data_IF_434878621418
#
_entry.id   IF_434878621418
#
_cell.length_a   1.000
_cell.length_b   1.000
_cell.length_c   1.000
_cell.angle_alpha   90.00
_cell.angle_beta   90.00
_cell.angle_gamma   90.00
#
_symmetry.space_group_name_H-M   'P 1'
#
loop_
_entity.id
_entity.type
_entity.pdbx_description
1 polymer ?
#
# COMPACT_ATOMS: atom_id res chain seq x y z
N UNK A 1 17.14 19.64 -7.01
CA UNK A 1 16.47 18.30 -7.82
C UNK A 1 15.31 17.87 -6.59
N UNK A 2 14.42 17.35 -7.33
CA UNK A 2 13.07 17.29 -6.77
C UNK A 2 12.74 15.69 -6.47
N UNK A 3 12.13 15.11 -5.53
CA UNK A 3 12.06 13.74 -4.96
C UNK A 3 10.69 13.19 -5.87
N UNK A 4 9.81 14.26 -6.55
CA UNK A 4 9.15 13.56 -7.59
C UNK A 4 8.77 14.28 -8.93
N UNK A 5 8.43 13.68 -9.77
CA UNK A 5 8.75 14.30 -11.39
C UNK A 5 7.43 13.96 -11.72
N UNK A 6 6.72 15.06 -12.37
CA UNK A 6 5.77 15.64 -13.08
C UNK A 6 6.44 15.75 -14.61
N UNK A 7 5.72 15.07 -15.41
CA UNK A 7 6.03 15.47 -16.94
C UNK A 7 4.53 15.32 -17.74
N UNK A 8 4.17 16.47 -18.18
CA UNK A 8 3.30 16.70 -18.49
C UNK A 8 3.04 16.18 -19.91
N UNK A 9 2.49 15.43 -21.06
CA UNK A 9 2.40 15.19 -22.27
C UNK A 9 1.22 14.67 -22.91
N UNK A 10 0.77 15.92 -23.16
CA UNK A 10 -0.83 16.06 -23.77
C UNK A 10 -1.72 16.24 -23.14
N UNK A 11 -3.01 14.82 -23.09
CA UNK A 11 -4.08 15.03 -22.03
C UNK A 11 -3.48 14.08 -21.15
N UNK A 12 -2.18 13.79 -20.71
CA UNK A 12 -1.53 12.66 -19.98
C UNK A 12 -0.87 13.01 -18.78
N UNK A 13 -1.05 12.91 -17.90
CA UNK A 13 0.50 13.71 -16.84
C UNK A 13 1.13 12.24 -16.33
N UNK A 14 2.31 12.46 -16.41
CA UNK A 14 3.40 11.62 -16.43
C UNK A 14 3.91 11.51 -14.54
N UNK A 15 3.82 10.65 -14.02
CA UNK A 15 4.23 10.92 -12.92
C UNK A 15 4.99 9.56 -12.18
N UNK A 16 6.17 9.89 -11.41
CA UNK A 16 6.74 9.55 -10.74
C UNK A 16 7.94 9.89 -9.37
N UNK A 17 8.34 8.69 -8.47
CA UNK A 17 9.47 8.94 -7.61
C UNK A 17 10.48 9.35 -8.26
N UNK A 18 11.29 10.05 -8.17
CA UNK A 18 13.36 10.28 -8.41
C UNK A 18 13.78 9.30 -7.65
N UNK A 19 14.38 8.13 -8.15
CA UNK A 19 15.14 7.16 -7.25
C UNK A 19 16.12 8.20 -7.31
N UNK A 20 16.54 9.38 -7.89
CA UNK A 20 18.04 10.02 -7.37
C UNK A 20 18.08 10.66 -6.31
N UNK A 21 16.58 10.93 -5.94
CA UNK A 21 16.34 12.34 -4.96
C UNK A 21 15.42 11.86 -3.69
N UNK A 22 15.92 10.44 -3.49
CA UNK A 22 14.66 9.72 -2.38
C UNK A 22 13.86 10.21 -0.82
N UNK A 23 13.12 10.50 -0.83
CA UNK A 23 12.27 11.59 0.23
C UNK A 23 11.38 10.65 1.02
N UNK A 24 11.04 11.34 2.12
CA UNK A 24 10.07 11.02 3.10
C UNK A 24 8.99 11.30 2.48
N UNK A 25 7.27 10.98 3.12
CA UNK A 25 6.15 10.98 2.13
C UNK A 25 5.94 12.69 2.30
N UNK A 26 6.32 13.37 3.68
CA UNK A 26 5.95 14.85 3.83
C UNK A 26 6.84 15.59 2.66
N UNK A 27 8.02 15.11 2.19
CA UNK A 27 9.09 16.22 1.89
C UNK A 27 8.42 15.43 0.05
N UNK A 28 8.22 14.45 0.04
CA UNK A 28 7.32 14.11 -1.53
C UNK A 28 6.39 14.61 -1.69
N UNK A 29 5.19 15.23 -0.78
CA UNK A 29 4.07 16.08 -1.41
C UNK A 29 4.28 17.21 -1.23
N UNK A 30 5.43 17.92 -0.69
CA UNK A 30 5.84 19.68 -0.91
C UNK A 30 6.57 19.84 -2.23
N UNK A 31 7.38 18.74 -2.63
CA UNK A 31 8.45 18.51 -3.85
C UNK A 31 6.59 18.34 -5.08
N UNK A 32 6.10 17.64 -5.31
CA UNK A 32 4.63 17.53 -6.04
C UNK A 32 3.94 18.39 -6.17
N UNK A 33 3.79 19.22 -5.00
CA UNK A 33 2.60 20.23 -4.96
C UNK A 33 3.55 21.76 -5.45
N UNK A 34 4.78 21.91 -6.02
CA UNK A 34 5.93 23.11 -5.75
C UNK A 34 5.88 22.37 -7.57
N UNK A 35 6.23 21.28 -8.31
CA UNK A 35 6.03 20.92 -9.43
C UNK A 35 4.57 21.34 -10.63
N UNK A 36 3.91 20.89 -9.62
CA UNK A 36 2.16 21.05 -9.88
C UNK A 36 1.86 22.20 -10.13
N UNK A 37 2.07 23.01 -9.76
CA UNK A 37 2.03 25.26 -8.87
C UNK A 37 2.89 25.36 -10.10
N UNK A 38 4.03 25.11 -10.20
CA UNK A 38 5.27 25.73 -11.29
C UNK A 38 4.54 25.21 -12.90
N UNK A 39 4.06 24.08 -12.78
CA UNK A 39 3.53 23.78 -13.97
C UNK A 39 2.35 24.59 -14.40
N UNK A 40 1.03 24.43 -13.64
CA UNK A 40 -0.28 25.53 -13.69
C UNK A 40 0.47 26.96 -14.17
N UNK A 41 1.32 27.58 -13.34
CA UNK A 41 2.15 28.74 -13.73
C UNK A 41 2.31 29.44 -15.21
N UNK A 42 3.46 28.29 -15.39
CA UNK A 42 3.91 28.37 -16.89
C UNK A 42 2.95 27.86 -17.83
N UNK A 43 1.60 27.89 -17.60
CA UNK A 43 0.81 27.00 -18.50
C UNK A 43 1.03 25.97 -19.25
N UNK A 44 1.96 25.31 -18.68
CA UNK A 44 2.08 23.39 -19.44
C UNK A 44 0.77 22.48 -18.82
N UNK A 45 -0.18 22.93 -17.78
CA UNK A 45 -1.20 22.34 -17.52
C UNK A 45 -2.52 23.28 -17.60
N UNK A 46 -2.79 23.62 -18.68
CA UNK A 46 -3.91 24.93 -19.08
C UNK A 46 -4.84 24.35 -18.52
N UNK A 47 -5.39 23.25 -18.10
CA UNK A 47 -7.04 22.74 -17.60
C UNK A 47 -7.70 22.35 -19.05
N UNK A 48 -8.50 21.67 -19.19
CA UNK A 48 -8.93 21.32 -20.74
C UNK A 48 -10.41 19.98 -19.99
N UNK A 49 -10.23 19.01 -21.10
CA UNK A 49 -11.60 18.05 -21.45
C UNK A 49 -11.51 17.27 -20.35
N UNK A 50 -10.42 16.77 -20.80
CA UNK A 50 -9.76 15.60 -19.71
C UNK A 50 -8.24 15.53 -19.16
N UNK A 51 -8.10 15.29 -17.91
CA UNK A 51 -6.15 14.83 -17.93
C UNK A 51 -6.58 13.49 -17.41
N UNK A 52 -5.57 12.21 -18.11
CA UNK A 52 -5.28 10.88 -17.52
C UNK A 52 -3.62 11.41 -16.70
N UNK A 53 -3.72 10.61 -15.41
CA UNK A 53 -2.79 10.68 -15.12
C UNK A 53 -2.03 8.86 -14.58
N UNK A 54 -0.81 8.89 -14.74
CA UNK A 54 -0.32 7.48 -15.43
C UNK A 54 0.90 7.99 -14.58
N UNK A 55 1.24 6.66 -13.63
CA UNK A 55 2.59 6.43 -13.36
C UNK A 55 2.46 5.87 -11.97
N UNK A 56 3.49 6.19 -11.09
CA UNK A 56 3.80 5.55 -9.47
C UNK A 56 2.76 7.12 -8.65
N UNK A 57 2.22 6.50 -7.89
CA UNK A 57 1.97 7.41 -6.77
C UNK A 57 1.79 6.96 -5.61
N UNK A 58 1.91 7.92 -4.55
CA UNK A 58 1.60 7.55 -2.91
C UNK A 58 0.38 7.82 -3.00
N UNK A 59 -0.31 7.46 -1.92
CA UNK A 59 -1.42 8.19 -1.54
C UNK A 59 -1.37 9.24 -0.97
N UNK A 60 -0.72 10.00 -0.75
CA UNK A 60 -0.62 11.56 0.24
C UNK A 60 -0.50 12.48 -1.12
N UNK A 61 0.17 11.70 -2.49
CA UNK A 61 0.61 12.43 -3.41
C UNK A 61 -0.64 12.88 -4.31
N UNK A 62 -1.41 11.69 -4.04
CA UNK A 62 -2.66 11.71 -4.97
C UNK A 62 -4.10 12.29 -4.48
N UNK A 63 -3.63 13.20 -3.49
CA UNK A 63 -5.00 14.14 -2.84
C UNK A 63 -4.24 14.97 -3.10
N UNK A 64 -3.11 15.69 -3.09
CA UNK A 64 -2.49 16.91 -3.79
C UNK A 64 -2.68 17.36 -5.18
N UNK A 65 -3.00 16.09 -5.99
CA UNK A 65 -2.75 16.39 -7.25
C UNK A 65 -4.69 16.61 -7.18
N UNK A 66 -5.43 15.43 -6.99
CA UNK A 66 -6.65 15.33 -7.09
C UNK A 66 -7.33 17.03 -6.43
N UNK A 67 -6.85 18.18 -5.64
CA UNK A 67 -7.03 19.23 -5.40
C UNK A 67 -6.20 20.20 -6.21
N UNK A 68 -5.25 20.40 -6.77
CA UNK A 68 -4.59 21.08 -7.48
C UNK A 68 -5.30 21.29 -8.48
N UNK A 69 -5.42 20.00 -9.20
CA UNK A 69 -5.67 19.53 -10.95
C UNK A 69 -7.40 19.75 -10.82
N UNK A 70 -8.03 19.02 -9.64
CA UNK A 70 -9.49 18.89 -10.06
C UNK A 70 -10.56 20.09 -10.41
N UNK A 71 -9.99 21.90 -10.26
CA UNK A 71 -10.98 23.00 -10.77
C UNK A 71 -10.18 23.32 -12.02
N UNK A 72 -8.85 22.10 -12.96
CA UNK A 72 -8.49 22.73 -13.92
C UNK A 72 -9.08 22.02 -14.95
N UNK A 73 -9.55 20.74 -14.50
CA UNK A 73 -10.05 19.65 -15.91
C UNK A 73 -11.28 19.17 -15.35
N UNK A 74 -12.26 19.18 -16.47
CA UNK A 74 -13.69 18.20 -16.95
C UNK A 74 -13.45 17.37 -16.12
N UNK A 75 -12.69 16.45 -16.52
CA UNK A 75 -12.94 15.08 -16.10
C UNK A 75 -11.45 15.21 -16.18
N UNK A 76 -11.05 14.18 -14.74
CA UNK A 76 -9.58 13.61 -14.09
C UNK A 76 -9.73 11.89 -14.30
N UNK A 77 -8.65 11.09 -15.08
CA UNK A 77 -8.85 9.89 -14.90
C UNK A 77 -7.77 9.29 -14.73
N UNK A 78 -7.90 8.77 -13.74
CA UNK A 78 -6.16 7.46 -13.07
C UNK A 78 -5.96 6.26 -13.52
N UNK A 79 -4.82 5.86 -13.78
CA UNK A 79 -4.37 4.74 -14.42
C UNK A 79 -4.62 3.55 -13.19
N UNK A 80 -5.31 2.60 -13.33
CA UNK A 80 -5.65 1.49 -12.71
C UNK A 80 -4.91 0.07 -13.69
N UNK A 81 -3.80 -0.57 -13.35
CA UNK A 81 -3.00 -0.87 -14.09
C UNK A 81 -3.98 -2.46 -14.21
N UNK A 82 -4.64 -2.89 -12.77
CA UNK A 82 -5.53 -4.15 -13.24
C UNK A 82 -6.51 -4.22 -13.97
N UNK A 83 -7.11 -2.96 -14.58
CA UNK A 83 -7.85 -2.88 -15.39
C UNK A 83 -7.58 -2.72 -16.53
N UNK A 84 -6.56 -2.45 -17.06
CA UNK A 84 -5.64 -1.95 -18.44
C UNK A 84 -6.21 -0.72 -18.66
N UNK A 85 -6.78 0.03 -17.89
CA UNK A 85 -7.64 1.69 -18.23
C UNK A 85 -7.07 2.50 -17.07
N UNK A 86 -7.75 3.59 -17.71
CA UNK A 86 -8.18 4.66 -16.55
C UNK A 86 -9.46 5.12 -16.12
N UNK A 87 -9.26 5.29 -14.29
CA UNK A 87 -10.46 5.50 -14.01
C UNK A 87 -11.31 6.67 -13.68
N UNK A 88 -12.05 7.03 -14.60
CA UNK A 88 -12.51 8.42 -14.06
C UNK A 88 -12.88 8.72 -12.81
N UNK A 89 -12.16 9.52 -12.18
CA UNK A 89 -12.23 9.84 -10.58
C UNK A 89 -12.63 10.96 -10.34
N UNK A 90 -12.80 12.37 -11.27
CA UNK A 90 -13.39 13.77 -11.53
C UNK A 90 -14.33 13.56 -12.57
N UNK A 91 -15.09 14.14 -12.59
CA UNK A 91 -16.26 14.74 -13.41
C UNK A 91 -17.61 15.44 -13.18
N UNK A 92 -16.98 16.60 -13.99
CA UNK A 92 -18.25 17.60 -14.32
C UNK A 92 -19.13 17.44 -15.87
N UNK A 93 -18.47 16.71 -16.40
CA UNK A 93 -18.61 16.34 -18.10
C UNK A 93 -19.55 15.16 -18.19
N UNK A 94 -20.79 14.66 -19.80
CA UNK A 94 -21.19 13.58 -19.78
C UNK A 94 -19.95 13.08 -20.48
N UNK A 95 -19.50 13.57 -21.17
CA UNK A 95 -18.05 12.74 -21.86
C UNK A 95 -17.56 12.07 -21.36
N UNK A 96 -16.91 11.89 -20.30
CA UNK A 96 -16.30 11.38 -19.49
C UNK A 96 -17.37 10.99 -18.23
N UNK A 97 -18.34 9.97 -18.20
CA UNK A 97 -18.42 9.74 -16.66
C UNK A 97 -18.49 9.65 -15.62
N UNK A 98 -18.38 9.94 -14.16
CA UNK A 98 -17.46 9.65 -13.22
C UNK A 98 -17.68 7.80 -12.88
N UNK A 99 -16.72 7.35 -12.80
CA UNK A 99 -16.68 6.13 -12.53
C UNK A 99 -16.09 5.10 -14.07
N UNK A 100 -16.55 6.19 -14.92
CA UNK A 100 -16.24 5.13 -15.86
C UNK A 100 -14.98 4.63 -16.50
N UNK A 101 -14.53 4.08 -17.08
CA UNK A 101 -12.97 3.28 -17.54
C UNK A 101 -12.83 3.68 -19.14
N UNK A 102 -11.47 4.05 -19.29
CA UNK A 102 -11.02 4.82 -20.66
C UNK A 102 -9.91 3.74 -20.66
N UNK A 103 -10.15 2.80 -21.76
CA UNK A 103 -9.07 1.75 -21.98
C UNK A 103 -8.18 2.29 -22.72
N UNK A 104 -6.96 1.93 -22.32
CA UNK A 104 -5.78 2.37 -22.16
C UNK A 104 -4.94 2.31 -24.25
N UNK A 105 -5.83 1.33 -24.79
CA UNK A 105 -5.38 0.82 -26.18
C UNK A 105 -6.55 1.74 -27.25
N UNK A 106 -7.10 1.23 -26.66
CA UNK A 106 -8.66 2.56 -27.88
C UNK A 106 -8.92 3.42 -27.87
N UNK A 107 -8.79 4.46 -26.56
CA UNK A 107 -9.37 5.60 -25.77
C UNK A 107 -10.70 5.53 -25.45
N UNK A 108 -11.44 4.19 -25.49
CA UNK A 108 -12.93 4.27 -25.79
C UNK A 108 -13.28 3.99 -24.05
N UNK A 109 -14.62 4.55 -24.03
CA UNK A 109 -14.95 5.07 -22.75
C UNK A 109 -16.15 4.53 -22.59
N UNK A 110 -16.10 3.34 -21.29
CA UNK A 110 -17.09 2.39 -21.05
C UNK A 110 -17.72 2.65 -19.66
N UNK A 111 -18.84 2.91 -19.98
CA UNK A 111 -19.42 3.43 -18.35
C UNK A 111 -19.74 2.41 -17.36
N UNK A 112 -19.65 2.78 -15.91
CA UNK A 112 -19.91 2.16 -15.00
C UNK A 112 -21.08 1.28 -15.02
N UNK A 113 -20.77 -0.16 -14.40
CA UNK A 113 -22.14 -0.89 -14.40
C UNK A 113 -22.25 -1.34 -12.95
N UNK A 114 -23.31 -1.08 -12.66
CA UNK A 114 -23.00 -1.77 -10.76
C UNK A 114 -23.09 -3.12 -10.90
N UNK A 115 -22.76 -4.36 -10.03
CA UNK A 115 -22.52 -5.44 -10.00
C UNK A 115 -23.92 -5.56 -9.17
N UNK A 116 -24.85 -6.28 -9.12
CA UNK A 116 -25.39 -6.98 -8.36
C UNK A 116 -25.06 -7.15 -6.95
N UNK A 117 -23.98 -7.43 -6.76
CA UNK A 117 -23.62 -8.06 -5.53
C UNK A 117 -23.80 -6.64 -3.99
N UNK A 118 -24.53 -7.16 -2.95
CA UNK A 118 -24.93 -6.39 -2.05
C UNK A 118 -24.02 -6.24 -0.78
N UNK A 119 -22.41 -6.92 -1.41
CA UNK A 119 -21.44 -6.49 -0.19
C UNK A 119 -20.91 -5.24 -0.58
N UNK A 120 -20.67 -4.17 0.04
CA UNK A 120 -20.30 -3.12 -0.05
C UNK A 120 -18.55 -3.32 -0.24
N UNK A 121 -17.69 -2.63 -1.23
CA UNK A 121 -16.14 -2.28 -1.51
C UNK A 121 -15.70 -2.02 -0.59
N UNK A 122 -16.16 -1.28 -0.14
CA UNK A 122 -15.44 -0.19 0.75
C UNK A 122 -16.23 0.31 1.86
N UNK A 123 -15.37 0.68 3.08
CA UNK A 123 -16.53 1.22 4.01
C UNK A 123 -15.34 2.82 4.71
N UNK A 124 -16.52 3.29 4.58
CA UNK A 124 -15.39 5.18 5.29
C UNK A 124 -16.44 5.24 7.29
N UNK A 125 -15.44 4.27 7.92
CA UNK A 125 -15.93 4.81 9.01
C UNK A 125 -15.17 6.58 9.47
N UNK A 126 -15.93 6.76 10.32
CA UNK A 126 -15.66 8.10 10.93
C UNK A 126 -15.80 8.00 12.63
N UNK A 127 -14.62 9.21 13.05
CA UNK A 127 -14.49 9.44 14.90
C UNK A 127 -14.13 10.45 14.98
N UNK A 128 -14.66 11.77 15.15
CA UNK A 128 -14.41 13.20 15.55
C UNK A 128 -14.02 13.92 14.31
N UNK A 129 -12.67 13.98 14.02
CA UNK A 129 -12.01 14.75 12.82
C UNK A 129 -11.45 13.38 11.98
N UNK A 130 -10.99 12.59 12.48
CA UNK A 130 -10.97 10.85 11.67
C UNK A 130 -11.18 10.39 10.67
N UNK A 131 -11.39 10.24 9.79
CA UNK A 131 -11.73 9.47 8.77
C UNK A 131 -11.21 8.00 8.56
N UNK A 132 -11.65 6.86 8.36
CA UNK A 132 -10.92 6.19 8.31
C UNK A 132 -11.67 5.04 7.27
N UNK A 133 -11.10 5.38 6.29
CA UNK A 133 -11.25 4.57 4.98
C UNK A 133 -10.73 2.67 4.97
N UNK A 134 -11.59 2.03 4.76
CA UNK A 134 -10.86 0.70 4.68
C UNK A 134 -11.66 -0.12 3.57
N UNK A 135 -10.95 -0.70 2.70
CA UNK A 135 -11.29 -2.08 2.09
C UNK A 135 -12.15 -2.99 2.71
N UNK A 136 -13.72 -3.45 2.28
CA UNK A 136 -13.78 -4.63 2.48
C UNK A 136 -12.99 -6.14 2.22
N UNK A 137 -12.43 -6.87 2.93
CA UNK A 137 -11.82 -7.90 2.64
C UNK A 137 -12.34 -9.19 2.51
N UNK A 138 -13.29 -9.26 2.31
CA UNK A 138 -14.35 -10.41 1.98
C UNK A 138 -14.12 -9.88 0.04
N UNK A 139 -14.10 -8.98 -0.56
CA UNK A 139 -14.52 -8.59 -1.94
C UNK A 139 -13.24 -8.55 -2.66
N UNK A 140 -12.39 -9.25 -4.02
CA UNK A 140 -11.88 -8.18 -4.83
C UNK A 140 -12.65 -7.27 -5.53
N UNK A 141 -12.27 -5.77 -5.63
CA UNK A 141 -13.21 -4.63 -6.48
C UNK A 141 -12.12 -4.23 -7.28
N UNK A 142 -12.65 -3.96 -8.20
CA UNK A 142 -12.45 -3.64 -9.20
C UNK A 142 -11.96 -1.51 -8.90
N UNK A 143 -10.73 -0.68 -9.74
CA UNK A 143 -11.16 0.11 -9.07
C UNK A 143 -12.24 1.28 -9.36
N UNK A 144 -12.80 1.18 -10.52
CA UNK A 144 -13.85 1.72 -10.53
C UNK A 144 -15.45 1.97 -9.24
N UNK A 145 -15.22 0.59 -9.00
CA UNK A 145 -16.43 0.17 -8.22
C UNK A 145 -16.08 0.77 -6.55
N UNK A 146 -14.82 1.38 -6.56
CA UNK A 146 -14.21 1.45 -5.28
C UNK A 146 -14.61 3.07 -5.57
N UNK A 147 -14.15 4.07 -6.30
CA UNK A 147 -14.66 4.92 -6.84
C UNK A 147 -16.02 5.60 -6.74
N UNK A 148 -16.97 4.79 -7.43
CA UNK A 148 -18.42 5.03 -6.67
C UNK A 148 -18.91 5.12 -5.57
N UNK A 149 -18.53 3.81 -5.07
CA UNK A 149 -18.97 3.55 -3.38
C UNK A 149 -18.63 4.60 -2.46
N UNK A 150 -17.05 4.59 -3.01
CA UNK A 150 -16.62 5.57 -1.98
C UNK A 150 -17.61 7.15 -1.65
N UNK A 151 -17.62 7.83 -3.28
CA UNK A 151 -18.55 8.89 -2.87
C UNK A 151 -20.11 8.65 -2.88
N UNK A 152 -20.43 7.93 -2.79
CA UNK A 152 -21.73 7.82 -2.04
C UNK A 152 -21.91 7.35 -0.87
N UNK A 153 -20.94 6.78 -0.20
CA UNK A 153 -20.91 7.07 1.17
C UNK A 153 -20.26 8.13 1.87
N UNK A 154 -19.38 8.37 1.12
CA UNK A 154 -19.07 10.12 1.59
C UNK A 154 -20.12 11.59 1.66
N UNK A 155 -20.99 11.10 0.47
CA UNK A 155 -22.46 12.02 0.36
C UNK A 155 -23.27 11.85 1.27
N UNK A 156 -23.42 10.48 2.25
CA UNK A 156 -24.33 9.86 2.92
C UNK A 156 -23.81 10.18 4.01
N UNK A 157 -22.50 10.52 4.79
CA UNK A 157 -21.53 11.13 6.16
C UNK A 157 -21.96 12.57 5.86
N UNK A 158 -21.90 13.08 4.97
CA UNK A 158 -22.00 14.92 4.83
C UNK A 158 -23.50 14.84 5.05
N UNK A 159 -24.51 14.66 4.03
CA UNK A 159 -25.54 14.26 4.63
C UNK A 159 -26.25 14.38 5.53
N UNK A 160 -26.02 13.47 6.12
CA UNK A 160 -26.10 12.97 7.87
C UNK A 160 -25.54 14.15 8.78
N UNK A 161 -24.45 14.95 8.75
CA UNK A 161 -23.74 15.71 9.04
C UNK A 161 -22.79 15.53 9.96
N UNK A 162 -22.17 13.87 9.31
CA UNK A 162 -21.15 13.46 10.35
C UNK A 162 -19.87 14.70 9.81
N UNK A 163 -19.30 14.59 8.62
CA UNK A 163 -18.26 15.40 8.01
C UNK A 163 -18.46 16.78 7.95
N UNK A 164 -18.89 17.93 9.17
CA UNK A 164 -19.33 18.86 9.45
C UNK A 164 -18.31 20.26 8.79
N UNK A 165 -17.29 19.53 8.65
CA UNK A 165 -15.78 20.66 8.47
C UNK A 165 -15.29 21.57 9.41
N UNK A 166 -15.15 22.51 9.48
CA UNK A 166 -14.54 23.54 10.07
C UNK A 166 -12.93 23.90 10.05
N UNK A 167 -12.33 24.56 10.55
CA UNK A 167 -11.16 25.41 10.58
C UNK A 167 -9.83 24.30 11.02
N UNK A 168 -10.20 23.33 11.93
CA UNK A 168 -9.90 21.87 11.97
C UNK A 168 -9.22 21.20 10.74
N UNK A 169 -7.88 20.66 10.91
CA UNK A 169 -8.01 19.39 9.80
C UNK A 169 -8.55 18.42 10.08
N UNK A 170 -9.13 17.63 8.80
CA UNK A 170 -9.31 16.42 8.86
C UNK A 170 -8.67 15.45 8.71
N UNK A 171 -8.29 14.54 9.52
CA UNK A 171 -7.03 13.66 9.23
C UNK A 171 -7.88 12.28 8.73
N UNK A 172 -7.04 11.68 7.98
CA UNK A 172 -7.07 10.30 7.17
C UNK A 172 -6.46 9.15 7.81
N UNK A 173 -6.98 8.19 8.67
CA UNK A 173 -6.29 7.28 8.93
C UNK A 173 -6.93 5.77 8.63
N UNK A 174 -6.51 5.43 7.53
CA UNK A 174 -6.63 4.18 6.85
C UNK A 174 -5.87 3.38 5.67
N UNK A 175 -6.49 2.36 5.24
CA UNK A 175 -5.34 1.52 3.82
C UNK A 175 -6.57 2.01 3.04
N UNK A 176 -6.34 2.52 2.05
CA UNK A 176 -6.92 2.77 0.85
C UNK A 176 -6.65 3.02 -0.78
N UNK A 177 -7.17 3.14 -1.70
CA UNK A 177 -6.48 3.32 -3.15
C UNK A 177 -6.67 4.77 -3.23
N UNK A 178 -5.24 4.74 -4.30
CA UNK A 178 -4.86 6.18 -4.86
C UNK A 178 -6.08 6.79 -5.37
N UNK A 179 -6.93 5.88 -6.32
CA UNK A 179 -7.76 5.88 -6.68
C UNK A 179 -9.11 6.79 -5.97
N UNK A 180 -9.40 6.29 -4.48
CA UNK A 180 -10.85 6.95 -3.64
C UNK A 180 -10.01 7.97 -2.91
N UNK A 181 -8.88 8.05 -3.06
CA UNK A 181 -7.96 9.10 -2.33
C UNK A 181 -8.61 10.39 -3.33
N UNK A 182 -8.30 10.07 -4.35
CA UNK A 182 -8.97 11.36 -5.39
C UNK A 182 -10.28 11.99 -5.31
N UNK A 183 -11.39 11.06 -5.10
CA UNK A 183 -12.80 10.97 -4.49
C UNK A 183 -12.62 11.89 -3.09
N UNK A 184 -12.04 11.14 -1.84
CA UNK A 184 -12.49 12.40 -0.77
C UNK A 184 -11.92 13.45 -0.93
N UNK A 185 -10.19 13.92 -1.57
CA UNK A 185 -9.79 15.23 -1.81
C UNK A 185 -11.21 15.97 -2.18
N UNK A 186 -11.41 15.53 -3.18
CA UNK A 186 -12.33 16.08 -4.27
C UNK A 186 -14.00 16.58 -2.83
N UNK A 187 -14.35 15.28 -2.28
CA UNK A 187 -15.79 15.96 -1.66
C UNK A 187 -15.25 16.56 -0.11
N UNK A 188 -14.37 16.52 0.46
CA UNK A 188 -13.53 17.00 1.59
C UNK A 188 -12.92 18.16 1.36
N UNK A 189 -12.52 18.99 0.64
CA UNK A 189 -11.29 19.58 0.83
C UNK A 189 -11.64 20.65 1.23
N UNK A 190 -13.12 21.32 0.59
CA UNK A 190 -13.78 22.56 0.93
C UNK A 190 -14.24 22.79 2.01
N UNK A 191 -14.67 21.57 2.85
CA UNK A 191 -15.16 21.32 4.20
C UNK A 191 -14.13 21.21 4.84
N UNK A 192 -13.17 21.44 4.52
CA UNK A 192 -12.12 21.84 5.89
C UNK A 192 -10.71 22.44 5.67
N UNK A 193 -10.50 23.26 6.55
CA UNK A 193 -9.58 24.23 6.54
C UNK A 193 -8.41 23.59 5.85
N UNK A 194 -7.51 21.88 6.64
CA UNK A 194 -6.86 21.63 5.84
C UNK A 194 -6.98 19.90 5.76
N UNK A 195 -6.32 19.30 5.06
CA UNK A 195 -6.90 17.54 4.94
C UNK A 195 -5.07 17.07 5.48
N UNK A 196 -5.20 16.44 6.46
CA UNK A 196 -3.78 15.36 6.92
C UNK A 196 -3.77 13.84 6.92
N UNK A 197 -2.90 13.22 6.45
CA UNK A 197 -3.01 11.76 5.76
C UNK A 197 -2.11 10.91 6.75
N UNK A 198 -2.46 10.30 7.71
CA UNK A 198 -1.44 9.22 8.45
C UNK A 198 -0.16 8.49 7.63
N UNK A 199 0.48 8.64 7.32
CA UNK A 199 2.09 7.73 7.08
C UNK A 199 2.44 6.93 7.94
N UNK A 200 2.73 5.71 7.58
CA UNK A 200 2.83 4.66 8.51
C UNK A 200 4.52 4.67 8.63
N UNK A 201 5.12 5.22 7.24
CA UNK A 201 6.42 5.50 7.63
C UNK A 201 6.79 6.56 7.84
N UNK A 202 6.56 7.40 8.77
CA UNK A 202 6.92 8.13 9.36
C UNK A 202 6.30 8.14 11.12
N UNK A 203 7.14 9.40 11.58
CA UNK A 203 7.14 9.24 13.12
C UNK A 203 8.08 8.37 14.26
N UNK A 204 7.56 8.48 15.22
CA UNK A 204 8.81 7.85 16.50
C UNK A 204 7.90 7.20 17.25
N UNK A 205 8.55 6.58 18.58
CA UNK A 205 7.76 5.50 18.74
C UNK A 205 6.46 6.35 20.04
N UNK A 206 5.41 5.96 20.01
CA UNK A 206 4.27 6.70 20.61
C UNK A 206 3.92 7.67 19.92
N UNK A 207 4.35 7.99 18.77
CA UNK A 207 3.80 9.76 17.81
C UNK A 207 2.95 8.80 16.46
N UNK A 208 1.77 8.86 16.14
CA UNK A 208 1.48 8.80 14.72
C UNK A 208 1.51 10.33 14.36
N UNK A 209 2.19 9.80 12.97
CA UNK A 209 2.73 11.11 12.02
C UNK A 209 1.49 11.56 10.70
N UNK A 210 1.10 12.58 10.45
CA UNK A 210 -0.01 12.96 9.51
C UNK A 210 0.76 13.66 8.89
N UNK A 211 0.81 14.16 7.25
CA UNK A 211 1.10 14.73 6.54
C UNK A 211 0.44 15.71 6.42
N UNK A 212 -0.04 16.71 5.83
CA UNK A 212 -0.75 17.97 5.56
C UNK A 212 -0.19 17.87 4.13
N UNK A 213 -1.94 17.50 3.40
CA UNK A 213 -1.37 16.79 1.76
C UNK A 213 -2.35 18.13 1.25
N UNK A 214 -3.56 18.82 1.66
CA UNK A 214 -4.47 20.01 1.50
C UNK A 214 -4.00 21.03 2.27
N UNK A 215 -4.69 22.02 1.91
CA UNK A 215 -4.55 23.68 3.24
C UNK A 215 -5.20 24.62 2.28
N UNK A 216 -6.28 25.15 2.94
CA UNK A 216 -7.03 26.33 3.31
C UNK A 216 -7.24 27.32 4.36
N UNK A 217 -5.90 26.82 4.86
CA UNK A 217 -5.99 27.92 6.32
C UNK A 217 -4.15 28.23 6.69
N UNK A 218 -4.05 28.11 7.94
CA UNK A 218 -2.67 28.44 8.45
C UNK A 218 -1.40 26.95 8.07
N UNK A 219 -1.69 25.98 8.14
CA UNK A 219 -0.96 25.13 7.38
C UNK A 219 -0.52 24.73 6.03
N UNK A 220 0.82 24.52 6.22
CA UNK A 220 1.20 23.94 4.30
C UNK A 220 1.26 22.75 4.10
N UNK A 221 0.82 22.37 2.71
CA UNK A 221 1.26 21.14 2.35
C UNK A 221 2.57 20.92 2.97
N UNK A 222 2.83 19.42 3.12
CA UNK A 222 4.18 18.45 4.00
C UNK A 222 4.03 19.25 5.55
N UNK A 223 3.70 19.83 5.96
CA UNK A 223 3.24 20.22 7.72
C UNK A 223 3.28 18.80 8.01
N UNK A 224 3.68 18.59 9.22
CA UNK A 224 3.23 17.26 10.08
C UNK A 224 2.50 17.53 11.47
N UNK A 225 1.77 16.67 11.37
CA UNK A 225 0.87 16.40 12.88
C UNK A 225 0.91 15.82 13.59
N UNK A 226 1.82 15.33 14.60
CA UNK A 226 1.86 14.32 15.32
C UNK A 226 0.71 14.21 16.21
N UNK A 227 0.26 13.08 16.55
CA UNK A 227 -0.89 12.37 17.28
C UNK A 227 -0.02 11.31 18.07
N UNK A 228 -0.19 11.86 19.74
CA UNK A 228 -0.24 10.42 20.91
C UNK A 228 -0.91 9.26 20.57
N UNK A 229 -0.39 7.96 20.16
CA UNK A 229 -0.62 6.67 20.42
C UNK A 229 -0.04 5.70 21.14
N UNK A 230 -0.76 4.99 21.59
CA UNK A 230 -0.41 4.16 22.96
C UNK A 230 0.53 3.42 21.99
N UNK A 231 2.23 2.72 22.28
CA UNK A 231 2.89 1.95 21.58
C UNK A 231 1.80 0.56 21.88
N UNK A 232 2.01 0.00 20.43
CA UNK A 232 1.69 -1.26 19.99
C UNK A 232 2.52 -2.35 20.33
N UNK A 233 2.27 -3.23 20.94
CA UNK A 233 2.92 -4.45 20.54
C UNK A 233 3.05 -4.99 19.27
N UNK A 234 4.23 -5.21 18.69
CA UNK A 234 4.20 -5.42 17.25
C UNK A 234 5.18 -6.73 17.18
N UNK A 235 5.23 -7.29 16.19
CA UNK A 235 5.91 -7.79 15.15
C UNK A 235 6.54 -7.97 13.92
N UNK A 236 7.71 -7.92 13.64
CA UNK A 236 8.49 -7.39 12.55
C UNK A 236 8.80 -8.95 11.37
N UNK A 237 8.13 -9.33 10.59
CA UNK A 237 8.69 -10.92 10.43
C UNK A 237 9.17 -10.46 9.03
N UNK A 238 10.28 -10.45 8.68
CA UNK A 238 11.09 -10.91 7.43
C UNK A 238 10.48 -12.64 6.94
N UNK A 239 10.17 -11.78 5.40
CA UNK A 239 10.33 -13.50 4.19
C UNK A 239 11.25 -13.49 3.54
N UNK A 240 12.73 -14.60 4.15
CA UNK A 240 13.54 -14.49 3.55
C UNK A 240 14.22 -16.05 2.98
N UNK A 241 15.13 -15.91 1.57
CA UNK A 241 15.78 -17.06 1.11
C UNK A 241 15.82 -16.80 -0.37
N UNK A 242 16.72 -17.96 -0.86
CA UNK A 242 17.02 -17.86 -2.34
C UNK A 242 16.50 -17.44 -3.54
N UNK A 243 17.12 -17.09 -4.45
CA UNK A 243 16.14 -16.22 -5.41
C UNK A 243 15.22 -17.39 -6.02
N UNK A 244 14.37 -16.19 -6.70
CA UNK A 244 12.84 -17.49 -7.25
C UNK A 244 12.11 -18.65 -6.72
N UNK A 245 12.26 -18.44 -5.29
CA UNK A 245 11.34 -19.79 -4.59
C UNK A 245 10.10 -18.85 -3.81
N UNK A 246 9.94 -18.03 -4.52
CA UNK A 246 8.65 -17.53 -4.51
C UNK A 246 8.08 -16.51 -3.40
N UNK A 247 9.11 -15.70 -3.11
CA UNK A 247 9.06 -15.08 -2.00
C UNK A 247 8.01 -13.91 -1.59
N UNK A 248 7.75 -13.63 -3.34
CA UNK A 248 6.72 -12.34 -3.17
C UNK A 248 5.53 -12.92 -3.28
N UNK A 249 5.25 -14.04 -4.11
CA UNK A 249 3.88 -15.13 -3.70
C UNK A 249 3.16 -15.14 -2.66
N UNK A 250 4.66 -15.31 -1.97
CA UNK A 250 4.27 -15.92 -0.56
C UNK A 250 3.60 -14.51 0.62
N UNK A 251 4.13 -13.67 0.16
CA UNK A 251 4.25 -12.22 0.81
C UNK A 251 2.56 -11.73 0.18
N UNK A 252 2.33 -11.91 -1.00
CA UNK A 252 0.67 -11.56 -1.43
C UNK A 252 0.23 -12.24 -1.10
N UNK A 253 0.35 -13.83 -1.01
CA UNK A 253 -0.46 -15.00 -0.29
C UNK A 253 -1.05 -14.55 1.14
N UNK A 254 -0.03 -14.15 1.98
CA UNK A 254 0.12 -13.93 3.50
C UNK A 254 -0.71 -13.00 3.86
N UNK A 255 -0.66 -11.41 3.17
CA UNK A 255 -1.43 -10.02 2.89
C UNK A 255 -2.80 -10.35 2.68
N UNK A 256 -3.50 -11.11 1.73
CA UNK A 256 -4.49 -11.93 1.67
C UNK A 256 -4.95 -12.65 2.64
N UNK A 257 -4.44 -13.95 3.27
CA UNK A 257 -5.29 -14.23 4.52
C UNK A 257 -5.21 -13.61 5.92
N UNK A 258 -4.11 -12.67 5.59
CA UNK A 258 -4.23 -11.61 6.90
C UNK A 258 -5.74 -10.64 7.14
N UNK A 259 -5.52 -10.44 5.68
CA UNK A 259 -6.66 -9.33 5.63
C UNK A 259 -7.99 -10.27 5.57
N UNK A 260 -8.47 -11.78 5.05
CA UNK A 260 -9.62 -12.59 5.17
C UNK A 260 -9.86 -13.35 6.81
N UNK A 261 -8.86 -12.81 7.30
CA UNK A 261 -8.82 -13.88 9.35
C UNK A 261 -9.76 -13.04 9.89
N UNK A 262 -10.30 -13.54 10.07
CA UNK A 262 -11.36 -12.57 11.24
C UNK A 262 -10.83 -11.78 12.60
N UNK A 263 -11.07 -10.55 12.94
CA UNK A 263 -10.50 -10.27 14.22
C UNK A 263 -9.00 -10.27 14.04
N UNK A 264 -8.10 -10.50 12.81
CA UNK A 264 -6.61 -10.67 12.87
C UNK A 264 -6.43 -8.95 13.27
N UNK A 265 -5.15 -8.63 13.79
CA UNK A 265 -4.65 -7.49 14.20
C UNK A 265 -4.37 -6.67 12.65
N UNK A 266 -3.90 -5.64 12.96
CA UNK A 266 -3.71 -4.96 11.80
C UNK A 266 -2.37 -5.14 11.07
N UNK A 267 -2.34 -5.05 10.05
CA UNK A 267 -0.87 -5.90 9.45
C UNK A 267 -0.24 -5.33 7.99
N UNK A 268 1.01 -4.32 8.18
CA UNK A 268 1.09 -3.79 7.03
C UNK A 268 2.29 -5.09 6.25
N UNK A 269 2.47 -4.70 5.23
CA UNK A 269 3.38 -5.28 4.17
C UNK A 269 3.88 -4.23 3.16
N UNK A 270 5.40 -4.38 3.45
CA UNK A 270 5.71 -3.53 2.65
C UNK A 270 7.11 -4.42 1.34
N UNK A 271 7.73 -4.15 0.89
CA UNK A 271 9.10 -4.47 -0.37
C UNK A 271 10.06 -4.20 0.23
N UNK A 272 11.74 -4.72 0.92
CA UNK A 272 12.24 -5.03 1.01
C UNK A 272 13.37 -5.04 -0.09
N UNK A 273 13.39 -5.58 -1.48
CA UNK A 273 14.12 -5.72 -2.06
C UNK A 273 13.25 -4.74 -3.67
N UNK A 274 14.63 -3.70 -4.22
CA UNK A 274 14.19 -2.83 -5.39
C UNK A 274 14.17 -3.69 -6.75
N UNK A 275 13.27 -4.74 -6.83
CA UNK A 275 13.07 -5.24 -7.93
C UNK A 275 11.98 -5.03 -8.51
N UNK A 276 11.70 -4.02 -8.45
CA UNK A 276 9.98 -3.41 -9.67
C UNK A 276 8.85 -3.95 -9.22
N UNK A 277 8.82 -5.15 -8.16
CA UNK A 277 7.63 -5.78 -7.67
C UNK A 277 6.89 -4.82 -6.84
N UNK A 278 5.41 -4.78 -7.06
CA UNK A 278 4.73 -4.14 -5.50
C UNK A 278 3.25 -4.23 -5.60
N UNK A 279 2.65 -4.31 -4.76
CA UNK A 279 1.33 -4.89 -4.07
C UNK A 279 0.29 -4.96 -5.76
N UNK A 280 0.32 -3.95 -6.78
CA UNK A 280 -0.44 -4.12 -8.04
C UNK A 280 0.10 -5.90 -8.65
N UNK A 281 1.23 -5.79 -8.78
CA UNK A 281 1.57 -6.63 -9.48
C UNK A 281 1.21 -8.35 -9.84
N UNK A 282 1.15 -9.19 -8.43
CA UNK A 282 -0.05 -10.05 -8.73
C UNK A 282 -1.88 -10.09 -9.23
N UNK A 283 -1.83 -9.16 -9.32
CA UNK A 283 -3.16 -8.88 -9.74
C UNK A 283 -2.90 -8.39 -11.25
N UNK A 284 -2.23 -7.84 -11.58
CA UNK A 284 -2.05 -7.18 -12.85
C UNK A 284 -1.63 -8.20 -13.46
N UNK A 285 -0.72 -9.19 -13.75
CA UNK A 285 -0.06 -10.40 -13.97
C UNK A 285 -1.27 -11.20 -13.98
N UNK A 286 -1.81 -11.30 -12.82
CA UNK A 286 -3.56 -12.49 -13.61
C UNK A 286 -4.27 -12.15 -14.89
N UNK A 287 -4.24 -10.55 -14.72
CA UNK A 287 -5.24 -10.51 -16.15
C UNK A 287 -4.11 -9.54 -17.55
N UNK A 288 -3.25 -9.24 -16.98
CA UNK A 288 -2.60 -9.13 -18.16
C UNK A 288 -0.64 -9.20 -18.09
N UNK A 289 -0.32 -10.33 -18.19
CA UNK A 289 1.06 -10.73 -17.77
C UNK A 289 2.28 -10.21 -18.28
N UNK A 290 1.95 -9.41 -19.84
CA UNK A 290 2.85 -8.90 -20.39
C UNK A 290 2.80 -7.36 -20.04
N UNK A 291 1.97 -6.50 -19.78
CA UNK A 291 2.00 -5.29 -18.91
C UNK A 291 2.70 -5.28 -17.75
N UNK A 292 2.40 -6.52 -16.66
CA UNK A 292 2.94 -6.42 -15.45
C UNK A 292 4.51 -6.96 -15.58
N UNK A 293 4.68 -7.24 -16.51
CA UNK A 293 6.56 -7.19 -16.90
C UNK A 293 6.77 -6.11 -17.49
N UNK A 294 6.43 -5.52 -18.12
CA UNK A 294 6.73 -4.33 -18.71
C UNK A 294 6.87 -3.04 -17.12
N UNK A 295 6.00 -3.18 -16.40
CA UNK A 295 5.72 -1.84 -15.26
C UNK A 295 7.34 -2.83 -14.29
N UNK A 296 7.71 -4.06 -14.01
CA UNK A 296 8.23 -4.37 -13.19
C UNK A 296 9.50 -3.96 -13.54
N UNK A 297 10.10 -4.21 -15.29
CA UNK A 297 11.35 -3.67 -15.59
C UNK A 297 11.88 -2.23 -15.44
N UNK A 298 10.37 -1.48 -16.35
CA UNK A 298 10.16 0.18 -15.59
C UNK A 298 10.52 0.55 -14.22
N UNK A 299 10.06 -0.04 -12.89
CA UNK A 299 10.03 -0.12 -12.11
C UNK A 299 11.33 -0.73 -11.04
N UNK A 300 12.52 -1.64 -11.92
CA UNK A 300 13.58 -1.74 -10.90
C UNK A 300 14.49 -0.90 -10.83
N UNK A 301 14.73 -0.96 -9.24
CA UNK A 301 15.84 0.00 -8.94
C UNK A 301 17.10 -0.78 -8.64
N UNK A 302 18.37 0.07 -8.29
CA UNK A 302 19.92 -1.00 -7.98
C UNK A 302 19.19 -1.11 -6.21
N UNK A 303 19.86 -2.03 -5.60
CA UNK A 303 19.92 -1.98 -4.18
C UNK A 303 21.40 -1.27 -3.89
N UNK A 304 21.42 -0.43 -3.41
CA UNK A 304 21.92 0.29 -2.62
C UNK A 304 22.18 -0.10 -1.20
N UNK A 305 23.06 0.62 -0.66
CA UNK A 305 23.09 0.84 1.18
C UNK A 305 22.27 1.74 1.25
N UNK A 306 21.87 3.00 0.62
CA UNK A 306 21.03 3.80 1.31
C UNK A 306 19.74 3.55 0.81
N UNK A 307 18.76 3.00 -0.09
CA UNK A 307 17.98 2.13 -0.44
C UNK A 307 17.88 1.25 1.09
N UNK A 308 18.86 0.35 1.26
CA UNK A 308 18.89 -0.64 2.67
C UNK A 308 18.92 0.51 3.61
N UNK A 309 19.12 1.05 4.31
CA UNK A 309 18.77 2.18 5.71
C UNK A 309 17.97 2.66 5.44
N UNK A 310 17.12 3.68 4.46
CA UNK A 310 15.85 3.80 4.57
C UNK A 310 15.03 2.74 4.20
N UNK A 311 15.25 1.65 3.92
CA UNK A 311 13.91 0.60 4.29
C UNK A 311 14.03 0.07 5.54
N UNK A 312 15.20 -0.06 5.91
CA UNK A 312 15.20 -0.33 7.80
C UNK A 312 14.60 1.03 8.36
N UNK A 313 15.15 1.90 8.72
CA UNK A 313 14.26 2.93 9.20
C UNK A 313 12.58 2.61 9.16
N UNK A 314 11.93 2.84 7.75
CA UNK A 314 10.86 2.10 7.69
C UNK A 314 9.93 1.02 8.69
N UNK A 315 11.43 -0.19 8.34
CA UNK A 315 10.34 -1.09 9.19
C UNK A 315 11.24 -0.51 10.65
N UNK A 316 11.78 0.20 10.89
CA UNK A 316 11.93 -0.17 12.82
C UNK A 316 10.43 1.29 12.78
N UNK A 317 10.19 2.08 12.04
CA UNK A 317 8.83 3.68 12.61
C UNK A 317 7.83 2.71 12.48
N UNK A 318 7.40 1.65 11.13
CA UNK A 318 6.07 1.14 11.24
C UNK A 318 5.37 0.36 12.45
N UNK A 319 4.19 0.89 13.00
CA UNK A 319 3.62 0.45 13.96
C UNK A 319 2.37 -0.82 14.28
N UNK A 320 2.04 -1.19 12.88
CA UNK A 320 1.32 -1.91 12.70
C UNK A 320 1.35 -3.34 13.70
N UNK A 321 1.13 -4.15 13.69
CA UNK A 321 0.66 -5.06 14.94
C UNK A 321 1.39 -5.94 14.53
N UNK A 322 1.15 -6.30 12.75
CA UNK A 322 1.85 -7.05 12.30
C UNK A 322 2.63 -6.87 11.12
N UNK A 323 3.74 -6.53 10.70
CA UNK A 323 4.67 -6.39 9.46
C UNK A 323 4.95 -7.30 8.79
N UNK A 324 4.84 -7.11 8.05
CA UNK A 324 5.63 -8.74 6.93
C UNK A 324 6.50 -7.89 5.97
N UNK A 325 7.46 -8.32 5.35
CA UNK A 325 8.27 -7.62 4.08
C UNK A 325 9.24 -8.72 4.10
N UNK A 326 9.38 -9.19 2.08
CA UNK A 326 10.29 -9.96 1.73
C UNK A 326 11.68 -9.01 1.92
N UNK A 327 13.01 -10.01 1.62
CA UNK A 327 14.47 -9.05 1.43
C UNK A 327 14.67 -9.99 -0.08
N UNK A 328 16.08 -9.29 -0.55
CA UNK A 328 16.77 -9.89 -1.50
C UNK A 328 17.20 -11.39 -1.78
N UNK A 329 17.23 -12.39 -2.65
CA UNK A 329 17.69 -13.37 -2.64
C UNK A 329 18.56 -13.83 -2.20
N UNK A 330 19.80 -12.87 -1.72
CA UNK A 330 20.66 -13.15 -1.54
C UNK A 330 21.00 -13.08 0.26
N UNK A 331 22.28 -13.72 0.88
CA UNK A 331 22.40 -13.00 2.23
C UNK A 331 23.46 -11.77 1.91
N UNK A 332 23.32 -10.77 1.55
CA UNK A 332 23.90 -9.80 1.25
C UNK A 332 24.33 -8.79 2.35
N UNK A 333 24.80 -7.71 2.16
CA UNK A 333 25.42 -6.88 3.81
C UNK A 333 24.15 -5.79 3.82
N UNK A 334 23.09 -5.30 2.28
CA UNK A 334 21.91 -4.68 2.41
C UNK A 334 20.92 -5.33 3.10
N UNK A 335 20.62 -6.61 2.95
CA UNK A 335 19.60 -7.36 3.58
C UNK A 335 20.07 -7.61 5.07
N UNK A 336 21.56 -7.47 5.63
CA UNK A 336 21.79 -7.81 6.86
C UNK A 336 21.14 -6.38 7.35
N UNK A 337 21.44 -4.67 7.50
CA UNK A 337 20.59 -3.70 7.67
C UNK A 337 19.13 -3.43 7.81
N UNK A 338 18.74 -4.18 6.49
CA UNK A 338 17.27 -4.60 6.70
C UNK A 338 16.86 -5.45 8.21
N UNK A 339 17.57 -6.19 7.76
CA UNK A 339 16.93 -7.25 8.41
C UNK A 339 17.15 -7.29 10.03
N UNK A 340 18.66 -6.45 10.23
CA UNK A 340 18.64 -5.81 12.22
C UNK A 340 17.27 -5.61 12.58
N UNK A 341 16.28 -4.73 11.82
CA UNK A 341 14.92 -4.53 12.36
C UNK A 341 14.08 -5.26 12.93
N UNK A 342 14.03 -6.55 12.11
CA UNK A 342 13.00 -7.74 12.38
C UNK A 342 12.77 -8.42 13.62
N UNK A 343 11.70 -9.14 14.04
CA UNK A 343 12.11 -9.65 15.05
C UNK A 343 11.79 -11.40 15.06
N UNK A 344 11.44 -11.75 13.71
CA UNK A 344 11.02 -12.92 13.20
C UNK A 344 10.82 -13.40 12.05
N UNK A 345 12.07 -14.71 11.51
CA UNK A 345 12.10 -14.90 10.09
C UNK A 345 11.15 -15.76 9.62
N UNK A 346 11.13 -16.10 8.67
CA UNK A 346 10.08 -16.96 7.74
C UNK A 346 11.12 -17.25 6.40
N UNK A 347 11.85 -18.40 6.81
CA UNK A 347 12.42 -18.99 5.48
C UNK A 347 12.02 -19.78 4.50
N UNK A 348 12.08 -19.32 3.10
CA UNK A 348 11.23 -19.85 2.13
C UNK A 348 12.38 -20.80 0.79
N UNK A 349 12.86 -21.97 1.21
CA UNK A 349 13.85 -22.11 0.11
C UNK A 349 13.33 -23.63 -0.55
N UNK A 350 14.20 -24.04 -1.16
CA UNK A 350 14.27 -25.25 -2.37
C UNK A 350 14.93 -26.93 -1.93
N UNK A 351 15.66 -26.66 -1.00
CA UNK A 351 16.82 -27.26 -0.68
C UNK A 351 17.10 -26.81 0.87
N UNK A 352 17.36 -28.38 1.59
CA UNK A 352 17.75 -28.35 3.04
C UNK A 352 19.13 -27.52 3.35
N UNK A 353 20.24 -27.28 2.24
CA UNK A 353 21.25 -26.87 2.14
C UNK A 353 20.97 -25.51 2.34
N UNK A 354 19.96 -24.99 1.38
CA UNK A 354 19.70 -22.93 1.29
C UNK A 354 18.81 -22.80 2.77
N UNK A 355 18.23 -23.76 3.23
CA UNK A 355 17.67 -23.73 5.03
C UNK A 355 18.61 -23.30 5.62
N UNK A 356 19.93 -24.54 5.52
CA UNK A 356 21.26 -23.89 6.16
C UNK A 356 21.77 -22.81 6.45
N UNK A 357 21.89 -22.39 5.01
CA UNK A 357 22.48 -20.94 4.84
C UNK A 357 21.61 -19.86 5.36
N UNK A 358 20.32 -19.79 5.25
CA UNK A 358 19.28 -18.72 5.49
C UNK A 358 19.16 -18.80 7.45
N UNK A 359 19.64 -20.16 7.53
CA UNK A 359 19.09 -20.11 9.06
C UNK A 359 20.61 -19.48 9.59
N UNK A 360 21.51 -19.85 9.16
CA UNK A 360 22.65 -19.03 9.92
C UNK A 360 22.83 -17.79 9.88
N UNK A 361 22.21 -16.96 8.59
CA UNK A 361 22.36 -15.60 8.47
C UNK A 361 20.94 -14.77 10.00
N UNK A 362 19.55 -15.80 10.13
CA UNK A 362 19.00 -15.26 10.84
C UNK A 362 19.89 -15.25 12.09
N UNK A 363 20.42 -16.31 12.53
CA UNK A 363 21.31 -16.62 13.67
C UNK A 363 21.97 -15.81 14.22
N UNK A 364 22.67 -14.95 13.20
CA UNK A 364 24.03 -14.23 13.17
C UNK A 364 23.16 -13.02 13.61
N UNK A 365 21.94 -12.45 13.31
CA UNK A 365 20.60 -11.59 13.70
C UNK A 365 20.05 -11.35 14.55
N UNK A 366 20.49 -12.66 15.64
CA UNK A 366 19.20 -12.94 16.78
C UNK A 366 17.77 -13.26 16.15
N UNK A 367 17.48 -13.36 14.50
CA UNK A 367 16.04 -13.57 14.58
C UNK A 367 15.41 -14.73 14.81
N UNK A 368 14.62 -14.89 15.85
CA UNK A 368 13.55 -16.05 15.42
C UNK A 368 12.90 -16.45 14.42
N UNK A 369 13.49 -17.66 13.97
CA UNK A 369 12.70 -18.48 13.15
C UNK A 369 11.53 -18.41 13.51
N UNK A 370 9.99 -18.85 12.78
CA UNK A 370 8.98 -19.24 13.03
C UNK A 370 8.42 -20.44 12.00
N UNK A 371 8.92 -20.26 11.08
CA UNK A 371 8.74 -21.17 9.97
C UNK A 371 10.08 -21.08 8.72
N UNK A 372 10.07 -23.30 8.66
CA UNK A 372 10.91 -23.19 7.21
C UNK A 372 9.87 -23.65 6.06
N UNK A 373 9.79 -23.06 5.46
CA UNK A 373 8.97 -23.48 3.88
C UNK A 373 9.75 -23.74 2.72
N UNK A 374 9.13 -24.77 2.15
CA UNK A 374 9.70 -25.40 0.74
C UNK A 374 8.98 -24.92 -0.19
N UNK A 375 9.58 -24.38 -1.36
CA UNK A 375 9.11 -23.80 -2.37
C UNK A 375 9.16 -25.29 -3.16
N UNK A 376 7.65 -26.43 -3.39
CA UNK A 376 8.17 -27.25 -4.32
C UNK A 376 7.24 -26.60 -5.79
N UNK A 377 7.92 -26.00 -6.69
CA UNK A 377 7.78 -25.57 -8.06
C UNK A 377 6.28 -27.05 -8.48
N UNK A 378 7.19 -27.93 -8.40
CA UNK A 378 6.60 -29.08 -9.42
C UNK A 378 5.27 -29.75 -8.43
N UNK A 379 5.55 -29.59 -7.03
CA UNK A 379 4.34 -29.81 -6.33
C UNK A 379 2.65 -29.87 -6.83
N UNK A 380 1.74 -30.62 -6.34
CA UNK A 380 0.47 -30.90 -6.48
C UNK A 380 -0.68 -29.99 -5.22
N UNK A 381 0.35 -30.19 -4.10
CA UNK A 381 -0.10 -29.73 -2.77
C UNK A 381 0.35 -29.36 -2.19
N UNK A 382 0.08 -28.29 -1.09
CA UNK A 382 0.77 -28.76 -0.03
C UNK A 382 1.10 -29.37 1.33
N UNK A 383 2.24 -29.19 2.18
CA UNK A 383 2.18 -29.92 3.05
C UNK A 383 3.01 -29.48 4.17
N UNK A 384 1.97 -29.86 5.61
CA UNK A 384 2.49 -29.18 6.66
C UNK A 384 3.11 -30.61 7.25
N UNK A 385 3.95 -30.74 7.89
CA UNK A 385 4.85 -31.67 8.64
C UNK A 385 4.63 -31.62 9.85
N UNK A 386 5.33 -30.32 10.53
CA UNK A 386 4.88 -30.01 11.74
C UNK A 386 4.36 -28.38 11.83
N UNK A 387 3.10 -28.21 12.80
CA UNK A 387 2.64 -26.84 13.03
C UNK A 387 3.44 -25.94 13.93
N UNK A 388 3.84 -26.73 15.11
CA UNK A 388 4.93 -26.13 16.35
C UNK A 388 5.73 -27.02 17.20
N UNK A 389 6.73 -26.42 17.82
CA UNK A 389 7.07 -24.77 17.69
C UNK A 389 7.46 -24.45 16.84
N UNK A 390 7.76 -24.69 15.87
CA UNK A 390 8.33 -24.38 14.13
C UNK A 390 7.67 -24.70 13.23
N UNK A 391 6.63 -23.73 12.62
CA UNK A 391 6.36 -24.31 11.41
C UNK A 391 7.15 -25.07 10.44
N UNK A 392 7.04 -26.13 9.75
CA UNK A 392 7.42 -27.23 8.58
C UNK A 392 6.70 -27.49 7.61
N UNK A 393 6.32 -26.98 6.28
CA UNK A 393 5.85 -27.81 5.67
C UNK A 393 6.65 -27.04 4.14
N UNK A 394 5.96 -27.50 3.04
CA UNK A 394 5.77 -26.99 1.27
C UNK A 394 4.79 -26.52 1.29
N UNK A 395 4.97 -25.23 0.53
CA UNK A 395 4.17 -24.74 -0.27
C UNK A 395 4.00 -25.29 -2.06
N UNK A 396 3.48 -25.47 -2.15
CA UNK A 396 3.48 -25.91 -3.60
C UNK A 396 2.91 -24.71 -5.03
N UNK A 397 3.70 -24.73 -6.22
CA UNK A 397 3.63 -23.87 -7.22
C UNK A 397 3.59 -22.57 -6.92
N UNK A 398 4.88 -22.00 -6.57
CA UNK A 398 4.39 -20.28 -5.84
C UNK A 398 4.40 -19.53 -7.11
N UNK A 399 3.06 -19.46 -8.42
CA UNK A 399 2.73 -18.70 -8.79
C UNK A 399 2.52 -17.13 -8.79
N UNK A 400 3.02 -15.82 -9.83
CA UNK A 400 2.45 -14.68 -9.57
C UNK A 400 1.23 -14.93 -10.02
N UNK A 401 0.72 -15.64 -10.47
CA UNK A 401 -0.58 -15.47 -11.48
C UNK A 401 -1.81 -16.21 -10.79
N UNK A 402 -1.05 -17.30 -9.60
CA UNK A 402 -2.00 -17.79 -8.88
C UNK A 402 -2.43 -16.91 -7.16
N UNK A 403 -4.04 -17.10 -6.92
CA UNK A 403 -4.09 -16.60 -5.66
C UNK A 403 -4.10 -17.70 -4.57
N UNK A 404 -3.37 -17.36 -3.65
CA UNK A 404 -2.33 -18.23 -2.87
C UNK A 404 -2.81 -18.24 -1.22
N UNK A 405 -3.96 -16.82 -1.17
CA UNK A 405 -4.15 -16.65 0.64
C UNK A 405 -4.60 -17.89 0.80
N UNK A 406 -5.63 -18.58 0.44
CA UNK A 406 -6.54 -19.94 0.77
C UNK A 406 -5.45 -21.14 0.92
N UNK A 407 -4.31 -21.57 0.56
CA UNK A 407 -3.40 -22.30 1.00
C UNK A 407 -3.53 -22.87 2.50
N UNK A 408 -3.36 -23.77 2.46
CA UNK A 408 -3.29 -24.57 3.91
C UNK A 408 -1.63 -24.24 4.66
N UNK A 409 -0.88 -24.26 4.22
CA UNK A 409 0.73 -23.59 4.53
C UNK A 409 0.76 -22.71 4.92
N UNK A 410 -0.03 -21.33 3.79
CA UNK A 410 -0.07 -19.54 4.14
C UNK A 410 -1.04 -19.76 5.55
N UNK A 411 -2.43 -20.28 5.72
CA UNK A 411 -2.99 -20.19 6.48
C UNK A 411 -2.78 -20.45 8.02
N UNK A 412 -1.89 -21.54 8.23
CA UNK A 412 -1.12 -21.83 8.98
C UNK A 412 0.34 -20.38 9.70
N UNK A 413 0.64 -20.00 8.86
CA UNK A 413 1.38 -18.97 8.68
C UNK A 413 0.79 -17.81 9.37
N UNK A 414 -0.20 -17.78 8.93
CA UNK A 414 -1.33 -16.66 9.13
C UNK A 414 -1.72 -16.43 10.44
N UNK A 415 -2.37 -18.13 10.62
CA UNK A 415 -2.91 -18.42 12.27
C UNK A 415 -1.53 -17.77 13.18
N UNK A 416 -0.35 -18.96 13.04
CA UNK A 416 0.77 -18.28 13.85
C UNK A 416 1.37 -16.77 14.40
N UNK A 417 1.18 -15.83 13.15
CA UNK A 417 1.45 -14.92 13.01
C UNK A 417 0.42 -13.89 14.32
N UNK A 418 -0.79 -14.36 14.26
CA UNK A 418 -1.76 -14.01 14.93
C UNK A 418 -1.61 -14.26 16.10
N UNK A 419 -1.69 -15.54 16.95
CA UNK A 419 -1.51 -16.18 17.69
C UNK A 419 -0.33 -15.15 18.74
N UNK A 420 0.81 -15.18 18.02
CA UNK A 420 2.16 -14.78 18.67
C UNK A 420 1.51 -13.44 19.09
N UNK A 421 0.77 -12.29 18.18
CA UNK A 421 0.88 -11.18 18.97
C UNK A 421 -0.45 -11.35 20.12
N UNK A 422 -1.38 -12.34 19.77
CA UNK A 422 -2.38 -12.78 21.27
C UNK A 422 -1.31 -12.72 22.14
N UNK A 423 -0.06 -13.90 22.21
CA UNK A 423 0.37 -14.04 23.47
C UNK A 423 1.40 -12.93 24.00
N UNK A 424 1.74 -12.06 23.21
CA UNK A 424 2.02 -10.81 23.54
C UNK A 424 1.63 -10.15 24.29
N UNK A 425 0.19 -9.92 24.00
CA UNK A 425 -0.69 -8.68 24.76
C UNK A 425 -1.11 -9.40 26.01
N UNK A 426 -0.89 -10.65 25.74
CA UNK A 426 -1.56 -11.10 27.35
C UNK A 426 -0.66 -11.17 28.32
N UNK A 427 1.02 -11.44 28.13
CA UNK A 427 1.61 -11.27 28.54
C UNK A 427 2.19 -10.00 29.22
N UNK A 428 2.13 -8.77 28.29
CA UNK A 428 1.69 -7.62 28.71
C UNK A 428 0.98 -7.22 30.16
N UNK A 429 -0.40 -7.82 29.67
CA UNK A 429 -1.66 -7.41 30.64
C UNK A 429 -0.98 -8.09 31.76
N UNK A 430 -0.66 -9.33 32.00
CA UNK A 430 -0.24 -9.98 33.26
C UNK A 430 0.98 -9.13 34.12
N UNK A 431 1.73 -8.04 33.37
CA UNK A 431 3.36 -7.66 34.38
C UNK A 431 2.70 -6.50 34.58
N UNK A 432 1.17 -5.89 34.02
CA UNK A 432 0.62 -4.65 34.64
C UNK A 432 0.14 -4.51 35.64
N UNK A 433 -0.44 -6.13 36.06
CA UNK A 433 -1.08 -6.28 36.96
C UNK A 433 -0.48 -6.41 38.58
N UNK A 434 -0.69 -6.10 39.35
CA UNK A 434 0.22 -5.78 40.58
C UNK A 434 0.09 -6.95 41.51
#
# INVERSE_FOLDING_TARGET
MTSYIITPNGDTLNVCFNPEVPAEGDRVVCDAMEQLQASIESGQLPGGKLLKIDGRQSLLVSYVMAHELGHLYSAIAVSEPRLNAYVVVTSNTPNYPFGSRIERETGRVIPYSPSLEDTPAVRLDWDGDILQPQFNGDVSVPGDRVVVETKAQLQTLIARGQLKGGRKPLLINGRFSVLGSFVIAQQVAHLYGAIAVYDPKLGESGLDKYVVVISHSTYRVGDTIDVPCSPLQNIKVVLCGPPNTGKTCLREGLKQALLKTPNAPDSYVISGCPDGDGSWFSETARRNPEFARQLKDEYKANFTPEFADKKAKEVEVIKNSILVFDVGGKTSPENRIIMDRATQAVILANTEAEVKEWQAFCDELHLRVIAILYSDYHGTRDSIERESPLLIGSVHHLDRSQETSSRPTIQALARILVDLIAQKLARSRSEESP
#
